data_IF_733128382024
#
_entry.id   IF_733128382024
#
_cell.length_a   1.000
_cell.length_b   1.000
_cell.length_c   1.000
_cell.angle_alpha   90.00
_cell.angle_beta   90.00
_cell.angle_gamma   90.00
#
_symmetry.space_group_name_H-M   'P 1'
#
loop_
_entity.id
_entity.type
_entity.pdbx_description
1 polymer ?
#
# COMPACT_ATOMS: atom_id res chain seq x y z
N UNK A 1 21.86 -3.68 21.73
CA UNK A 1 21.57 -4.77 20.70
C UNK A 1 20.12 -4.51 20.50
N UNK A 2 19.02 -3.45 20.36
CA UNK A 2 17.97 -3.70 19.85
C UNK A 2 17.47 -4.82 19.11
N UNK A 3 16.73 -6.01 19.48
CA UNK A 3 16.54 -7.35 18.83
C UNK A 3 16.09 -6.85 17.29
N UNK A 4 16.78 -8.03 16.36
CA UNK A 4 15.92 -8.04 15.32
C UNK A 4 14.78 -8.43 15.76
N UNK A 5 13.79 -8.10 15.57
CA UNK A 5 12.32 -8.70 16.14
C UNK A 5 11.90 -9.53 14.55
N UNK A 6 11.99 -10.24 14.20
CA UNK A 6 11.40 -11.12 13.27
C UNK A 6 9.55 -10.63 13.51
N UNK A 7 9.29 -9.39 12.71
CA UNK A 7 7.78 -9.02 12.78
C UNK A 7 7.06 -9.98 11.89
N UNK A 8 6.04 -10.32 12.30
CA UNK A 8 4.72 -10.91 11.09
C UNK A 8 3.81 -9.61 10.68
N UNK A 9 3.87 -9.09 9.14
CA UNK A 9 2.24 -8.57 9.22
C UNK A 9 1.83 -9.29 8.51
N UNK A 10 0.21 -8.73 7.60
CA UNK A 10 -0.46 -9.74 7.05
C UNK A 10 -0.04 -8.94 5.58
N UNK A 11 -0.05 -10.01 4.82
CA UNK A 11 -0.17 -9.67 3.49
C UNK A 11 -1.43 -8.86 2.83
N UNK A 12 -1.26 -7.64 1.73
CA UNK A 12 -1.66 -6.75 1.93
C UNK A 12 -2.73 -7.31 0.59
N UNK A 13 -2.61 -8.30 -0.38
CA UNK A 13 -3.66 -9.24 -1.05
C UNK A 13 -4.66 -9.75 -0.68
N UNK A 14 -3.83 -10.88 0.25
CA UNK A 14 -4.84 -11.36 0.73
C UNK A 14 -4.71 -12.31 2.39
N UNK A 15 -4.18 -11.19 3.13
CA UNK A 15 -4.40 -11.11 4.40
C UNK A 15 -3.18 -11.97 5.07
N UNK A 16 -2.84 -13.35 4.46
CA UNK A 16 -1.48 -14.13 4.85
C UNK A 16 -0.50 -13.48 5.94
N UNK A 17 -0.34 -14.22 6.69
CA UNK A 17 1.07 -13.68 7.69
C UNK A 17 2.34 -13.95 6.80
N UNK A 18 2.76 -12.61 7.13
CA UNK A 18 4.24 -12.37 6.15
C UNK A 18 5.35 -12.59 7.39
N UNK A 19 6.47 -13.15 7.25
CA UNK A 19 7.48 -12.47 7.83
C UNK A 19 8.56 -11.95 7.57
N UNK A 20 8.95 -10.29 8.27
CA UNK A 20 9.08 -9.53 8.15
C UNK A 20 10.71 -9.48 8.00
N UNK A 21 11.52 -11.12 7.26
CA UNK A 21 12.79 -10.95 7.12
C UNK A 21 13.24 -11.14 6.17
N UNK A 22 14.59 -10.85 6.18
CA UNK A 22 15.65 -10.25 4.86
C UNK A 22 15.53 -11.41 4.04
N UNK A 23 15.18 -13.14 4.17
CA UNK A 23 15.34 -13.82 3.40
C UNK A 23 13.74 -14.06 2.67
N UNK A 24 12.79 -13.02 3.51
CA UNK A 24 11.58 -13.22 2.23
C UNK A 24 11.74 -12.45 1.14
N UNK A 25 11.74 -13.09 0.29
CA UNK A 25 12.04 -12.18 -1.53
C UNK A 25 10.58 -11.16 -1.45
N UNK A 26 9.77 -11.50 -1.16
CA UNK A 26 8.18 -10.76 -1.91
C UNK A 26 7.54 -9.89 -0.62
N UNK A 27 8.31 -9.90 -0.14
CA UNK A 27 7.72 -8.84 0.86
C UNK A 27 7.58 -7.42 0.02
N UNK A 28 6.33 -6.81 1.15
CA UNK A 28 5.04 -7.23 1.72
C UNK A 28 4.31 -8.05 1.54
N UNK A 29 4.66 -8.89 0.52
CA UNK A 29 3.93 -9.97 -0.28
C UNK A 29 3.93 -11.34 0.49
N UNK A 30 2.73 -12.37 0.82
CA UNK A 30 3.10 -13.75 0.86
C UNK A 30 3.83 -14.81 -0.08
N UNK A 31 3.74 -14.48 -1.60
CA UNK A 31 4.25 -14.94 -2.71
C UNK A 31 3.75 -13.77 -3.96
N UNK A 32 4.67 -13.83 -5.33
CA UNK A 32 4.99 -13.41 -6.28
C UNK A 32 3.63 -13.41 -6.40
N UNK A 33 2.54 -14.47 -6.72
CA UNK A 33 1.30 -13.78 -7.52
C UNK A 33 0.86 -12.44 -7.21
N UNK A 34 0.91 -12.59 -4.99
CA UNK A 34 0.08 -11.65 -4.60
C UNK A 34 0.56 -10.40 -5.37
N UNK A 35 1.79 -10.07 -5.32
CA UNK A 35 2.51 -9.01 -5.87
C UNK A 35 1.97 -8.78 -7.10
N UNK A 36 2.05 -9.93 -7.96
CA UNK A 36 1.44 -9.59 -9.51
C UNK A 36 -0.41 -9.06 -9.48
N UNK A 37 -1.24 -9.44 -8.55
CA UNK A 37 -2.43 -9.18 -7.92
C UNK A 37 -2.23 -7.94 -8.00
N UNK A 38 -1.84 -7.61 -7.03
CA UNK A 38 -1.24 -5.79 -6.45
C UNK A 38 -1.39 -5.27 -7.69
N UNK A 39 -0.13 -5.71 -8.06
CA UNK A 39 0.19 -4.41 -10.00
C UNK A 39 -0.93 -4.49 -10.57
N UNK A 40 -1.55 -5.54 -11.16
CA UNK A 40 -2.65 -5.48 -11.88
C UNK A 40 -4.07 -4.80 -11.03
N UNK A 41 -4.53 -4.69 -10.24
CA UNK A 41 -5.33 -3.93 -9.43
C UNK A 41 -4.81 -2.22 -9.33
N UNK A 42 -3.58 -2.14 -9.85
CA UNK A 42 -3.30 -0.74 -10.11
C UNK A 42 -3.25 -0.37 -11.30
N UNK A 43 -2.67 -0.81 -12.12
CA UNK A 43 -3.29 -1.10 -14.04
C UNK A 43 -4.64 -0.96 -14.25
N UNK A 44 -5.69 -1.44 -13.47
CA UNK A 44 -7.00 -1.64 -13.56
C UNK A 44 -7.54 -0.16 -13.18
N UNK A 45 -6.75 0.50 -12.80
CA UNK A 45 -7.63 1.87 -12.08
C UNK A 45 -8.34 1.78 -10.59
N UNK A 46 -8.54 0.59 -10.44
CA UNK A 46 -8.96 0.64 -9.06
C UNK A 46 -8.68 0.97 -7.56
N UNK A 47 -7.19 1.48 -8.31
CA UNK A 47 -6.59 2.29 -6.55
C UNK A 47 -6.69 3.65 -6.83
N UNK A 48 -8.32 4.20 -6.90
CA UNK A 48 -8.19 5.63 -7.15
C UNK A 48 -7.91 6.37 -5.77
N UNK A 49 -6.38 7.11 -5.72
CA UNK A 49 -6.76 7.96 -4.75
C UNK A 49 -7.37 9.42 -4.94
N UNK A 50 -8.03 9.21 -3.71
CA UNK A 50 -8.77 10.62 -3.63
C UNK A 50 -7.96 12.02 -2.65
N UNK A 51 -8.23 12.71 -3.73
CA UNK A 51 -7.26 14.36 -3.50
C UNK A 51 -8.43 14.42 -2.80
N UNK A 52 -7.73 14.98 -1.16
CA UNK A 52 -8.41 15.39 -0.45
C UNK A 52 -8.76 17.29 -1.58
N UNK A 53 -9.83 17.68 -1.17
CA UNK A 53 -10.26 19.18 -1.92
C UNK A 53 -9.75 20.02 -1.01
N UNK A 54 -8.50 20.64 -0.86
CA UNK A 54 -8.05 21.39 -0.31
C UNK A 54 -9.25 22.57 -0.82
N UNK A 55 -10.44 23.23 0.26
CA UNK A 55 -11.02 23.75 -0.14
C UNK A 55 -10.67 25.09 -0.41
N UNK A 56 -9.57 25.48 -1.45
CA UNK A 56 -9.64 26.78 -2.18
C UNK A 56 -11.16 27.51 -2.27
N UNK A 57 -12.02 28.23 -1.73
CA UNK A 57 -12.66 28.99 -1.73
C UNK A 57 -12.66 29.92 -2.91
N UNK A 58 -13.14 30.25 -4.19
CA UNK A 58 -13.53 31.41 -4.65
C UNK A 58 -13.94 32.47 -3.76
N UNK A 59 -12.84 33.49 -3.57
CA UNK A 59 -13.03 35.01 -3.47
C UNK A 59 -12.84 35.78 -5.16
N UNK A 60 -14.39 35.26 -5.59
CA UNK A 60 -14.73 36.26 -6.49
C UNK A 60 -15.44 37.43 -5.94
N UNK A 61 -14.32 38.21 -5.61
CA UNK A 61 -15.53 40.05 -4.67
C UNK A 61 -14.82 40.89 -5.70
N UNK A 62 -15.06 41.16 -6.82
CA UNK A 62 -15.66 42.24 -7.29
C UNK A 62 -14.79 43.81 -6.70
N UNK A 63 -14.03 44.39 -7.29
CA UNK A 63 -13.09 45.81 -7.32
C UNK A 63 -12.50 46.11 -8.42
#
# INVERSE_FOLDING_TARGET
>A
MAGKGERTLPCPTCGKPVTWSADAVWRPFCSERCRLIDLGDWLDENHRISEPRDGHSEDESSG
#
